data_IF_825474535508
#
_entry.id   IF_825474535508
#
_cell.length_a   1.000
_cell.length_b   1.000
_cell.length_c   1.000
_cell.angle_alpha   90.00
_cell.angle_beta   90.00
_cell.angle_gamma   90.00
#
_symmetry.space_group_name_H-M   'P 1'
#
loop_
_entity.id
_entity.type
_entity.pdbx_description
1 polymer ?
#
# COMPACT_ATOMS: atom_id res chain seq x y z
N UNK A 1 -40.16 5.20 -34.04
CA UNK A 1 -40.58 5.32 -32.50
C UNK A 1 -38.71 6.09 -32.10
N UNK A 2 -38.72 7.25 -32.05
CA UNK A 2 -37.61 8.37 -31.46
C UNK A 2 -37.27 8.26 -30.80
N UNK A 3 -36.67 7.61 -29.25
CA UNK A 3 -36.66 7.76 -27.97
C UNK A 3 -35.53 9.72 -28.23
N UNK A 4 -36.09 10.67 -27.68
CA UNK A 4 -36.32 11.93 -27.34
C UNK A 4 -34.81 11.91 -26.01
N UNK A 5 -33.14 11.63 -26.62
CA UNK A 5 -32.45 11.53 -25.57
C UNK A 5 -32.37 13.55 -25.15
N UNK A 6 -32.59 14.35 -24.01
CA UNK A 6 -32.82 15.36 -23.87
C UNK A 6 -31.21 15.37 -23.15
N UNK A 7 -31.11 17.04 -23.72
CA UNK A 7 -29.59 17.22 -23.27
C UNK A 7 -28.75 17.37 -22.83
N UNK A 8 -28.78 16.79 -21.06
CA UNK A 8 -28.26 17.06 -20.01
C UNK A 8 -27.13 18.22 -19.96
N UNK A 9 -26.56 18.08 -21.70
CA UNK A 9 -25.09 18.43 -21.38
C UNK A 9 -24.80 19.76 -21.93
N UNK A 10 -25.88 20.59 -22.33
CA UNK A 10 -26.31 22.23 -22.40
C UNK A 10 -26.41 22.81 -21.00
N UNK A 11 -26.88 22.49 -19.94
CA UNK A 11 -27.53 23.23 -19.13
C UNK A 11 -26.53 23.16 -17.94
N UNK A 12 -25.13 22.50 -17.96
CA UNK A 12 -23.93 22.75 -17.67
C UNK A 12 -23.12 23.95 -17.84
N UNK A 13 -23.41 23.96 -18.95
CA UNK A 13 -22.45 25.65 -19.51
C UNK A 13 -23.36 26.62 -19.03
N UNK A 14 -24.74 26.56 -18.85
CA UNK A 14 -25.35 28.35 -18.74
C UNK A 14 -25.09 28.55 -17.51
N UNK A 15 -24.87 27.35 -15.92
CA UNK A 15 -24.57 27.85 -15.03
C UNK A 15 -22.96 28.66 -14.56
N UNK A 16 -22.43 28.62 -15.77
CA UNK A 16 -20.99 29.02 -15.47
C UNK A 16 -20.57 30.83 -15.95
N UNK A 17 -21.92 31.20 -16.40
CA UNK A 17 -21.95 32.30 -16.80
C UNK A 17 -22.50 33.27 -15.80
N UNK A 18 -23.02 32.88 -14.61
CA UNK A 18 -23.92 33.57 -13.95
C UNK A 18 -23.71 33.44 -12.56
N UNK A 19 -22.98 33.82 -11.98
CA UNK A 19 -22.58 34.12 -10.31
C UNK A 19 -20.99 35.09 -10.37
N UNK A 20 -21.11 36.27 -9.92
CA UNK A 20 -20.18 37.24 -9.20
C UNK A 20 -21.26 37.22 -7.61
N UNK A 21 -21.71 36.44 -7.32
CA UNK A 21 -22.27 36.59 -5.69
C UNK A 21 -20.63 36.54 -5.01
N UNK A 22 -20.40 37.42 -4.58
CA UNK A 22 -19.70 37.22 -3.24
C UNK A 22 -20.27 37.64 -1.79
N UNK A 23 -21.24 36.77 -1.77
CA UNK A 23 -21.96 36.46 -0.77
C UNK A 23 -20.64 35.67 0.04
N UNK A 24 -20.48 36.26 1.36
CA UNK A 24 -19.34 35.91 2.73
C UNK A 24 -20.38 34.63 2.78
N UNK A 25 -19.69 33.31 2.35
CA UNK A 25 -20.00 32.41 3.27
C UNK A 25 -20.24 32.55 4.50
N UNK A 26 -21.28 32.78 5.36
CA UNK A 26 -21.73 31.96 6.72
C UNK A 26 -20.51 30.81 7.15
N UNK A 27 -19.31 31.40 8.43
CA UNK A 27 -18.52 31.08 9.00
C UNK A 27 -19.59 29.10 9.59
N UNK A 28 -19.58 28.05 8.80
CA UNK A 28 -20.16 27.03 9.09
C UNK A 28 -18.76 26.53 10.25
N UNK A 29 -18.38 26.98 11.21
CA UNK A 29 -17.38 26.54 12.13
C UNK A 29 -18.40 26.24 13.41
N UNK A 30 -19.09 25.52 13.30
CA UNK A 30 -19.52 24.83 14.53
C UNK A 30 -20.12 23.48 14.31
N UNK A 31 -18.83 22.24 14.16
CA UNK A 31 -18.60 20.89 14.83
C UNK A 31 -19.20 21.04 16.09
N UNK A 32 -20.19 20.73 17.04
CA UNK A 32 -20.03 20.28 18.28
C UNK A 32 -19.17 18.98 18.44
N UNK A 33 -18.12 18.76 19.23
CA UNK A 33 -17.53 18.03 18.99
C UNK A 33 -17.78 17.79 20.50
N UNK A 34 -18.44 16.15 20.35
CA UNK A 34 -19.26 15.49 21.26
C UNK A 34 -18.05 15.48 22.46
N UNK A 35 -18.92 15.69 23.76
CA UNK A 35 -17.88 15.59 24.95
C UNK A 35 -17.74 13.86 24.91
N UNK A 36 -16.42 13.38 25.10
CA UNK A 36 -15.73 13.00 25.68
C UNK A 36 -16.75 12.41 27.47
N UNK A 37 -17.73 11.50 27.38
CA UNK A 37 -17.53 10.97 28.38
C UNK A 37 -16.63 10.66 29.00
N UNK A 38 -15.88 11.04 29.99
CA UNK A 38 -15.32 10.87 31.55
C UNK A 38 -15.57 9.93 32.24
N UNK A 39 -16.00 8.39 32.43
CA UNK A 39 -15.81 7.72 33.59
C UNK A 39 -14.49 7.29 33.81
N UNK A 40 -14.19 7.68 35.06
CA UNK A 40 -12.96 7.38 36.20
C UNK A 40 -13.26 6.06 36.81
N UNK A 41 -12.44 5.85 37.36
CA UNK A 41 -11.95 5.35 38.54
C UNK A 41 -13.18 3.44 38.51
N UNK A 42 -12.40 2.24 38.50
CA UNK A 42 -11.60 1.33 39.24
C UNK A 42 -11.22 -0.32 38.39
N UNK A 43 -9.63 -0.31 39.23
CA UNK A 43 -8.95 -0.22 39.87
C UNK A 43 -8.32 -1.63 40.02
N UNK A 44 -7.55 -2.37 39.75
CA UNK A 44 -6.64 -3.27 40.28
C UNK A 44 -5.41 -3.43 39.43
N UNK A 45 -4.71 -3.03 40.24
CA UNK A 45 -2.84 -3.00 40.15
C UNK A 45 -2.31 -4.34 40.34
N UNK A 46 -1.67 -4.33 38.86
CA UNK A 46 -0.37 -5.45 38.89
C UNK A 46 0.91 -4.95 38.36
N UNK A 47 1.71 -4.83 39.05
CA UNK A 47 2.86 -4.09 38.83
C UNK A 47 3.54 -5.42 37.97
N UNK A 48 4.63 -4.94 36.94
CA UNK A 48 6.00 -5.91 36.85
C UNK A 48 6.20 -4.64 35.48
N UNK A 49 6.70 -3.94 34.99
CA UNK A 49 8.15 -3.45 34.78
C UNK A 49 8.83 -4.46 33.47
N UNK A 50 8.75 -3.79 32.49
CA UNK A 50 9.54 -3.74 31.44
C UNK A 50 9.56 -2.74 30.23
N UNK A 51 9.42 -1.35 30.50
CA UNK A 51 9.99 -0.03 30.00
C UNK A 51 10.51 -0.56 28.36
N UNK A 52 10.22 -1.27 27.29
CA UNK A 52 10.53 -0.99 26.05
C UNK A 52 9.96 -0.63 25.29
N UNK A 53 10.03 0.80 25.48
CA UNK A 53 9.79 2.35 25.08
C UNK A 53 10.21 2.36 23.12
N UNK A 54 10.11 1.12 22.71
CA UNK A 54 10.15 1.65 21.03
C UNK A 54 9.40 2.49 20.83
N UNK A 55 10.45 4.25 20.57
CA UNK A 55 9.50 5.07 20.19
C UNK A 55 9.87 4.51 18.46
N UNK A 56 8.73 3.96 18.03
CA UNK A 56 7.86 3.87 16.57
C UNK A 56 7.47 5.24 16.21
N UNK A 57 8.50 6.07 15.96
CA UNK A 57 8.16 7.39 15.31
C UNK A 57 6.81 6.90 14.17
N UNK A 58 5.18 7.42 14.60
CA UNK A 58 4.42 7.40 13.66
C UNK A 58 5.09 8.36 11.59
N UNK A 59 5.58 7.32 11.34
CA UNK A 59 5.98 8.13 10.02
C UNK A 59 4.35 7.79 9.24
N UNK A 60 3.61 8.98 9.24
CA UNK A 60 2.78 9.31 8.62
C UNK A 60 2.78 9.23 7.28
N UNK A 61 3.24 7.81 7.05
CA UNK A 61 2.85 7.46 5.08
C UNK A 61 2.05 8.15 4.40
N UNK A 62 1.53 9.56 4.54
CA UNK A 62 0.75 10.01 3.17
C UNK A 62 1.16 9.54 1.76
N UNK A 63 1.11 8.39 1.97
CA UNK A 63 1.41 7.90 0.09
C UNK A 63 -0.10 8.23 -0.22
N UNK A 64 -0.15 9.30 -1.31
CA UNK A 64 -0.71 9.52 -2.27
C UNK A 64 -0.88 7.91 -3.20
N UNK A 65 -2.16 7.56 -2.83
CA UNK A 65 -2.68 6.41 -3.76
C UNK A 65 -2.86 6.94 -4.86
N UNK A 66 -2.34 7.05 -5.75
CA UNK A 66 -2.59 7.21 -7.42
C UNK A 66 -3.16 5.79 -7.24
N UNK A 67 -4.47 5.69 -8.34
CA UNK A 67 -5.10 4.43 -8.20
C UNK A 67 -4.98 4.27 -10.01
N UNK A 68 -3.68 3.60 -10.27
CA UNK A 68 -3.71 3.42 -11.04
C UNK A 68 -3.49 2.13 -11.43
N UNK A 69 -4.19 1.51 -11.72
CA UNK A 69 -5.06 0.50 -11.29
C UNK A 69 -4.44 -0.62 -12.81
N UNK A 70 -2.52 -0.28 -13.03
CA UNK A 70 -2.00 -1.24 -13.81
C UNK A 70 -1.98 -2.37 -13.51
N UNK A 71 -2.70 -3.45 -14.07
CA UNK A 71 -2.97 -4.97 -14.35
C UNK A 71 -1.27 -5.25 -14.59
N UNK A 72 -0.85 -5.39 -13.32
CA UNK A 72 0.24 -5.98 -12.60
C UNK A 72 -0.20 -8.57 -13.22
N UNK A 73 0.45 -7.85 -14.65
CA UNK A 73 0.35 -9.04 -15.70
C UNK A 73 2.10 -9.89 -14.76
N UNK A 74 1.59 -10.70 -13.52
CA UNK A 74 3.01 -11.70 -13.03
C UNK A 74 3.25 -12.59 -14.10
N UNK A 75 3.69 -12.49 -15.35
CA UNK A 75 4.78 -13.06 -15.94
C UNK A 75 5.69 -13.51 -15.08
N UNK A 76 5.12 -14.54 -13.46
CA UNK A 76 6.37 -15.31 -13.51
C UNK A 76 6.97 -16.29 -13.84
N UNK A 77 7.71 -15.75 -15.09
CA UNK A 77 8.68 -16.71 -15.27
C UNK A 77 9.77 -16.85 -14.30
N UNK A 78 9.97 -17.62 -13.82
CA UNK A 78 10.94 -18.49 -12.56
C UNK A 78 11.36 -19.54 -13.50
N UNK A 79 12.55 -18.41 -14.48
CA UNK A 79 13.49 -19.17 -14.91
C UNK A 79 13.89 -19.60 -13.90
N UNK A 80 14.18 -21.14 -13.72
CA UNK A 80 14.88 -21.82 -12.80
C UNK A 80 16.17 -21.90 -13.57
N UNK A 81 17.07 -20.93 -13.23
CA UNK A 81 18.37 -21.33 -14.04
C UNK A 81 18.87 -22.52 -13.71
N UNK A 82 18.76 -23.52 -14.74
CA UNK A 82 19.14 -24.63 -14.52
C UNK A 82 20.30 -24.53 -14.51
N UNK A 83 21.28 -24.12 -13.81
CA UNK A 83 22.78 -24.10 -13.43
C UNK A 83 23.14 -25.60 -13.83
N UNK A 84 23.82 -25.88 -14.90
CA UNK A 84 24.49 -26.86 -15.51
C UNK A 84 25.62 -26.82 -14.53
N UNK A 85 25.34 -27.92 -13.92
CA UNK A 85 26.15 -28.67 -13.00
C UNK A 85 27.11 -29.24 -13.61
N UNK A 86 28.28 -28.42 -14.49
CA UNK A 86 29.40 -29.09 -14.87
C UNK A 86 29.54 -30.72 -13.94
N UNK A 87 29.62 -31.71 -14.81
CA UNK A 87 29.39 -32.85 -13.35
C UNK A 87 31.29 -33.71 -13.00
N UNK A 88 32.20 -33.02 -13.84
CA UNK A 88 33.40 -33.26 -14.18
C UNK A 88 34.89 -32.19 -13.48
N UNK A 89 34.12 -31.31 -12.82
CA UNK A 89 35.59 -30.12 -12.48
C UNK A 89 35.62 -29.87 -11.45
N UNK A 90 35.21 -30.73 -10.14
CA UNK A 90 35.53 -30.49 -8.88
C UNK A 90 37.14 -31.45 -9.09
N UNK A 91 37.67 -30.65 -9.39
CA UNK A 91 39.34 -30.89 -9.38
C UNK A 91 39.44 -30.36 -7.68
N UNK A 92 38.84 -30.60 -7.16
CA UNK A 92 39.25 -30.49 -5.57
C UNK A 92 40.11 -31.39 -5.12
N UNK A 93 41.74 -30.15 -5.34
CA UNK A 93 42.96 -31.03 -4.84
C UNK A 93 41.95 -31.68 -3.32
N UNK A 94 42.34 -33.23 -3.66
CA UNK A 94 41.53 -33.69 -2.46
C UNK A 94 42.94 -33.66 -1.25
N UNK A 95 42.67 -32.98 -0.69
CA UNK A 95 43.90 -32.50 0.84
C UNK A 95 43.78 -33.45 1.95
N UNK A 96 42.36 -34.38 1.71
CA UNK A 96 41.75 -35.53 2.67
C UNK A 96 42.93 -36.48 2.55
N UNK A 97 44.01 -36.49 1.91
CA UNK A 97 45.34 -37.96 1.35
C UNK A 97 46.40 -36.75 1.52
N UNK A 98 46.37 -36.74 3.10
CA UNK A 98 47.66 -35.90 3.79
C UNK A 98 49.34 -36.90 3.04
N UNK A 99 49.16 -37.81 2.79
CA UNK A 99 49.84 -38.99 2.26
C UNK A 99 50.37 -38.34 0.77
N UNK A 100 49.63 -37.79 0.47
CA UNK A 100 49.84 -38.00 -1.42
C UNK A 100 50.62 -36.37 -1.73
N UNK A 101 50.22 -35.61 -1.31
CA UNK A 101 51.02 -34.32 -1.51
C UNK A 101 52.48 -34.58 -0.76
N UNK A 102 52.35 -35.22 0.39
CA UNK A 102 54.14 -35.54 0.86
C UNK A 102 54.73 -36.58 -0.10
N UNK A 103 53.49 -37.31 -0.65
CA UNK A 103 54.87 -38.57 -1.51
C UNK A 103 54.95 -38.19 -2.93
N UNK A 104 54.23 -36.68 -3.62
CA UNK A 104 54.19 -36.06 -4.83
C UNK A 104 55.72 -35.26 -4.32
N UNK A 105 55.67 -34.40 -2.99
CA UNK A 105 56.57 -33.68 -3.06
C UNK A 105 57.97 -34.11 -2.35
N UNK A 106 57.98 -35.45 -1.81
CA UNK A 106 58.97 -36.50 -1.30
C UNK A 106 59.40 -36.88 -2.77
N UNK A 107 58.87 -37.13 -4.00
CA UNK A 107 58.56 -37.69 -5.45
C UNK A 107 60.34 -36.82 -5.74
N UNK A 108 60.89 -38.02 -6.29
CA UNK A 108 62.74 -37.71 -6.16
C UNK A 108 62.97 -37.04 -7.83
N UNK A 109 64.23 -35.74 -7.41
CA UNK A 109 64.22 -35.22 -8.13
C UNK A 109 65.26 -35.74 -9.75
N UNK A 110 65.16 -34.81 -10.50
CA UNK A 110 65.39 -35.36 -12.15
C UNK A 110 67.04 -36.31 -12.23
N UNK A 111 66.73 -37.13 -12.82
CA UNK A 111 67.58 -37.95 -13.35
C UNK A 111 68.80 -37.25 -13.95
N UNK A 112 70.40 -37.16 -13.65
CA UNK A 112 71.23 -36.56 -14.21
C UNK A 112 72.25 -37.49 -14.76
N UNK A 113 72.49 -37.09 -16.20
CA UNK A 113 73.40 -38.22 -16.67
C UNK A 113 74.95 -37.21 -17.08
N UNK A 114 75.79 -37.81 -16.49
CA UNK A 114 77.07 -38.04 -17.15
C UNK A 114 78.46 -36.60 -16.99
N UNK A 115 78.68 -37.05 -16.07
CA UNK A 115 80.42 -36.98 -15.65
C UNK A 115 81.30 -37.69 -14.33
N UNK A 116 81.78 -38.99 -14.29
CA UNK A 116 81.72 -39.73 -13.48
C UNK A 116 82.59 -38.68 -12.14
N UNK A 117 83.53 -37.84 -12.60
CA UNK A 117 84.17 -36.72 -11.26
C UNK A 117 83.35 -35.70 -11.21
N UNK A 118 82.56 -35.10 -11.25
CA UNK A 118 81.44 -34.01 -11.20
C UNK A 118 80.56 -35.05 -10.45
N UNK A 119 80.21 -35.94 -11.24
CA UNK A 119 78.98 -37.13 -10.47
C UNK A 119 79.62 -37.65 -8.98
N UNK A 120 80.40 -37.92 -8.75
CA UNK A 120 81.55 -38.13 -7.23
C UNK A 120 81.29 -37.07 -6.09
N UNK A 121 81.32 -35.46 -7.33
CA UNK A 121 81.57 -34.78 -5.77
C UNK A 121 79.72 -33.85 -5.75
N UNK A 122 79.24 -34.02 -6.57
CA UNK A 122 77.38 -34.13 -6.22
C UNK A 122 77.14 -34.55 -5.45
N UNK A 123 77.55 -36.37 -5.45
CA UNK A 123 76.87 -37.29 -5.01
C UNK A 123 77.48 -36.74 -3.17
N UNK A 124 78.62 -36.06 -3.27
CA UNK A 124 78.85 -36.28 -1.68
C UNK A 124 78.19 -34.67 -1.16
N UNK A 125 77.77 -33.87 -2.27
CA UNK A 125 77.00 -32.60 -1.78
C UNK A 125 75.35 -32.80 -1.74
N UNK A 126 74.75 -33.67 -2.62
CA UNK A 126 73.47 -34.59 -2.65
C UNK A 126 73.00 -35.22 -1.70
N UNK A 127 73.44 -35.72 -1.01
CA UNK A 127 73.35 -36.25 0.36
C UNK A 127 72.93 -35.08 1.68
N UNK A 128 73.76 -34.36 2.07
CA UNK A 128 73.62 -33.14 3.02
C UNK A 128 72.11 -32.12 2.40
N UNK A 129 72.42 -32.22 0.82
CA UNK A 129 71.23 -31.11 0.28
C UNK A 129 69.95 -32.34 0.51
N UNK A 130 69.59 -33.10 0.20
CA UNK A 130 68.74 -34.00 -0.02
C UNK A 130 67.80 -34.52 1.80
N UNK A 131 69.17 -34.45 2.67
CA UNK A 131 68.00 -34.53 4.35
C UNK A 131 68.11 -33.18 4.55
N UNK A 132 68.56 -31.92 3.65
CA UNK A 132 68.08 -30.41 4.56
C UNK A 132 66.79 -30.53 3.83
N UNK A 133 66.93 -30.77 2.32
CA UNK A 133 65.58 -30.54 1.64
C UNK A 133 63.60 -31.79 2.71
N UNK A 134 64.50 -32.89 2.90
CA UNK A 134 63.88 -33.86 3.46
C UNK A 134 62.97 -33.34 5.23
N UNK A 135 63.83 -32.57 5.68
CA UNK A 135 63.75 -31.71 6.86
C UNK A 135 63.12 -30.65 6.57
N UNK A 136 63.13 -29.55 5.61
CA UNK A 136 62.49 -28.30 5.39
C UNK A 136 61.05 -29.23 4.97
N UNK A 137 60.72 -29.85 3.92
CA UNK A 137 59.60 -30.62 3.81
C UNK A 137 58.85 -31.20 5.00
N UNK A 138 59.37 -31.74 5.73
CA UNK A 138 58.68 -32.19 7.01
C UNK A 138 58.47 -30.91 7.70
N UNK A 139 59.27 -29.94 7.97
CA UNK A 139 58.75 -28.79 9.05
C UNK A 139 57.73 -28.45 8.50
N UNK A 140 57.26 -27.61 6.98
CA UNK A 140 56.02 -27.66 5.64
C UNK A 140 54.52 -28.25 6.54
N UNK A 141 55.31 -29.26 6.07
CA UNK A 141 54.00 -30.38 6.39
C UNK A 141 53.44 -30.44 7.90
N UNK A 142 54.33 -30.45 8.84
CA UNK A 142 54.16 -30.23 10.29
C UNK A 142 53.63 -29.04 10.95
N UNK A 143 53.75 -28.10 10.01
CA UNK A 143 53.19 -26.97 10.41
C UNK A 143 51.84 -26.24 9.90
N UNK A 144 51.65 -26.57 8.36
CA UNK A 144 50.35 -27.31 7.59
C UNK A 144 49.41 -27.58 7.73
N UNK A 145 49.94 -28.57 8.20
CA UNK A 145 48.62 -29.70 7.79
C UNK A 145 47.35 -29.62 9.39
N UNK A 146 48.08 -29.40 10.44
CA UNK A 146 47.48 -29.05 11.92
C UNK A 146 47.01 -27.06 11.17
N UNK A 147 47.26 -26.50 10.60
CA UNK A 147 46.64 -25.39 10.08
C UNK A 147 45.53 -25.72 9.42
N UNK A 148 45.27 -26.31 8.77
CA UNK A 148 44.37 -26.83 7.68
C UNK A 148 43.39 -27.60 8.29
N UNK A 149 43.75 -27.87 8.88
CA UNK A 149 42.71 -29.12 9.58
C UNK A 149 42.24 -28.64 10.79
N UNK A 150 42.41 -27.15 11.49
CA UNK A 150 41.80 -26.32 12.34
C UNK A 150 41.24 -25.00 11.37
N UNK A 151 41.52 -25.47 10.25
CA UNK A 151 40.63 -24.28 9.42
C UNK A 151 39.52 -25.13 8.60
N UNK A 152 39.61 -26.30 8.26
CA UNK A 152 38.80 -26.93 8.36
C UNK A 152 37.51 -27.27 9.39
N UNK A 153 38.07 -27.72 10.51
CA UNK A 153 36.89 -28.17 11.80
C UNK A 153 36.31 -26.65 12.36
N UNK A 154 36.60 -25.57 11.82
CA UNK A 154 36.15 -24.17 11.67
C UNK A 154 34.90 -24.02 10.88
N UNK A 155 35.15 -24.33 9.61
CA UNK A 155 34.14 -24.12 8.57
C UNK A 155 33.21 -25.13 9.06
N UNK A 156 33.46 -26.16 9.39
CA UNK A 156 32.42 -27.41 9.47
C UNK A 156 31.64 -26.82 11.25
N UNK A 157 31.95 -26.41 11.92
CA UNK A 157 31.41 -25.75 12.95
C UNK A 157 30.53 -24.15 12.40
N UNK A 158 30.80 -23.77 11.45
CA UNK A 158 30.30 -22.40 10.78
C UNK A 158 29.22 -22.78 10.12
N UNK A 159 29.33 -23.94 9.54
CA UNK A 159 28.50 -25.02 8.66
C UNK A 159 27.19 -25.18 9.20
N UNK A 160 27.75 -25.52 10.66
CA UNK A 160 26.41 -26.51 11.29
C UNK A 160 25.48 -25.24 11.95
N UNK A 161 26.49 -24.39 12.85
CA UNK A 161 25.56 -22.99 13.79
C UNK A 161 25.03 -22.64 13.04
N UNK A 162 25.69 -21.60 11.98
CA UNK A 162 24.99 -20.66 11.67
C UNK A 162 23.73 -20.94 10.35
N UNK A 163 23.51 -22.27 10.22
CA UNK A 163 22.23 -22.04 9.29
C UNK A 163 21.17 -22.50 10.40
N UNK A 164 21.32 -22.88 11.87
CA UNK A 164 20.34 -22.62 12.38
C UNK A 164 19.46 -21.93 13.00
N UNK A 165 20.90 -20.41 13.72
CA UNK A 165 20.65 -19.56 13.80
C UNK A 165 20.17 -18.66 12.55
N UNK A 166 20.33 -18.61 11.58
CA UNK A 166 20.04 -18.09 9.97
C UNK A 166 18.22 -18.57 9.65
N UNK A 167 18.43 -19.83 9.78
CA UNK A 167 16.93 -21.03 9.72
C UNK A 167 15.70 -20.58 10.95
N UNK A 168 16.19 -20.01 11.92
CA UNK A 168 15.48 -19.69 12.89
C UNK A 168 15.10 -17.91 12.68
N UNK A 169 16.07 -17.08 12.37
CA UNK A 169 15.64 -15.53 11.65
C UNK A 169 14.56 -15.53 10.47
N UNK A 170 15.02 -16.41 9.77
CA UNK A 170 14.20 -16.49 8.14
C UNK A 170 13.00 -17.05 8.84
N UNK A 171 12.63 -18.22 9.36
CA UNK A 171 11.23 -18.54 10.05
C UNK A 171 10.49 -17.81 10.26
N UNK A 172 10.56 -16.36 11.86
CA UNK A 172 10.69 -15.44 12.42
C UNK A 172 9.88 -14.27 11.28
N UNK A 173 11.07 -14.13 10.51
CA UNK A 173 10.70 -12.92 9.09
C UNK A 173 9.60 -13.46 8.51
N UNK A 174 9.54 -14.64 8.31
CA UNK A 174 8.10 -14.90 7.46
C UNK A 174 6.90 -15.29 8.34
N UNK A 175 6.90 -15.34 9.29
CA UNK A 175 5.95 -15.20 10.71
C UNK A 175 5.70 -14.07 10.60
N UNK A 176 6.43 -12.82 10.64
CA UNK A 176 6.22 -11.40 11.13
C UNK A 176 5.67 -11.07 9.56
N UNK A 177 6.34 -11.29 8.80
CA UNK A 177 5.18 -11.22 7.12
C UNK A 177 3.90 -11.41 7.00
N UNK A 178 3.81 -12.62 7.40
CA UNK A 178 2.70 -13.29 6.96
C UNK A 178 1.12 -12.28 8.15
N UNK A 179 2.16 -12.11 9.54
CA UNK A 179 1.30 -11.21 10.21
C UNK A 179 0.87 -9.83 9.99
N UNK A 180 1.71 -8.85 9.12
CA UNK A 180 1.26 -7.75 8.43
C UNK A 180 0.55 -8.01 7.56
N UNK A 181 0.77 -8.95 6.78
CA UNK A 181 -0.03 -9.34 5.44
C UNK A 181 -1.72 -9.64 5.85
N UNK A 182 -1.81 -10.47 7.14
CA UNK A 182 -2.88 -10.52 7.95
C UNK A 182 -3.49 -9.25 8.39
N UNK A 183 -2.75 -8.19 8.99
CA UNK A 183 -3.54 -7.22 9.53
C UNK A 183 -3.65 -6.43 8.64
N UNK A 184 -3.15 -6.14 7.12
CA UNK A 184 -3.52 -5.42 5.85
C UNK A 184 -4.87 -5.63 5.55
N UNK A 185 -5.20 -7.21 5.50
CA UNK A 185 -6.49 -7.76 4.83
C UNK A 185 -7.82 -7.48 5.20
N UNK A 186 -6.89 -7.82 7.10
CA UNK A 186 -8.42 -6.85 7.83
C UNK A 186 -8.73 -5.60 7.90
N UNK A 187 -7.56 -4.80 8.09
CA UNK A 187 -7.67 -3.48 7.72
C UNK A 187 -8.75 -3.06 5.99
N UNK A 188 -7.94 -3.56 5.62
CA UNK A 188 -9.09 -3.30 3.73
C UNK A 188 -10.02 -4.02 3.99
N UNK A 189 -10.82 -4.85 4.51
CA UNK A 189 -12.21 -5.35 4.62
C UNK A 189 -12.97 -4.68 5.48
N UNK A 190 -12.22 -3.79 6.37
CA UNK A 190 -12.92 -3.02 7.64
C UNK A 190 -13.17 -1.57 6.83
N UNK A 191 -12.29 -1.73 5.88
CA UNK A 191 -12.11 -0.26 5.16
C UNK A 191 -13.03 0.23 4.21
N UNK A 192 -13.50 -1.12 3.34
CA UNK A 192 -14.37 -1.04 2.47
C UNK A 192 -15.99 -1.60 2.87
N UNK A 193 -16.18 -2.12 4.31
CA UNK A 193 -17.11 -2.10 5.16
C UNK A 193 -17.84 -0.81 5.35
N UNK A 194 -16.53 0.48 5.72
CA UNK A 194 -17.00 1.69 6.19
C UNK A 194 -17.57 2.09 4.90
N UNK A 195 -16.88 2.34 3.85
CA UNK A 195 -17.30 2.72 2.53
C UNK A 195 -18.38 2.20 1.97
N UNK A 196 -18.78 1.10 1.94
CA UNK A 196 -20.07 0.87 1.33
C UNK A 196 -21.31 1.27 2.66
N UNK A 197 -21.04 0.88 3.80
CA UNK A 197 -22.46 2.11 5.15
C UNK A 197 -22.27 3.48 4.91
N UNK A 198 -21.20 3.99 4.60
CA UNK A 198 -21.25 5.82 3.97
C UNK A 198 -21.29 5.90 2.71
N UNK A 199 -21.17 5.33 1.98
CA UNK A 199 -22.41 5.56 0.86
C UNK A 199 -23.66 4.84 0.74
N UNK A 200 -24.36 3.71 1.39
CA UNK A 200 -25.29 4.08 1.64
C UNK A 200 -26.17 4.87 2.72
N UNK A 201 -25.47 5.68 2.96
CA UNK A 201 -25.93 6.40 4.34
C UNK A 201 -26.15 8.25 3.45
N UNK A 202 -25.58 8.32 2.33
CA UNK A 202 -25.37 9.41 1.22
C UNK A 202 -26.28 9.25 0.63
N UNK A 203 -26.61 7.78 -0.38
CA UNK A 203 -27.11 7.54 -1.06
C UNK A 203 -28.93 7.69 -0.01
N UNK A 204 -29.12 7.73 1.03
CA UNK A 204 -30.39 7.11 1.92
C UNK A 204 -30.51 9.06 2.19
N UNK A 205 -29.81 9.71 2.63
CA UNK A 205 -29.84 11.08 2.86
C UNK A 205 -30.42 12.20 1.29
N UNK A 206 -29.82 11.42 0.31
CA UNK A 206 -30.36 12.09 -1.27
C UNK A 206 -31.43 12.11 -1.18
N UNK A 207 -31.95 10.81 -1.10
CA UNK A 207 -33.73 10.06 -0.93
C UNK A 207 -34.67 11.10 -0.49
N UNK A 208 -34.13 11.35 0.78
CA UNK A 208 -35.02 11.97 1.93
C UNK A 208 -35.19 13.66 1.40
N UNK A 209 -33.82 13.79 0.96
CA UNK A 209 -33.85 15.22 -0.03
C UNK A 209 -34.59 15.17 -0.97
N UNK A 210 -34.72 14.11 -1.92
CA UNK A 210 -35.69 14.20 -2.94
C UNK A 210 -37.36 14.03 -2.48
N UNK A 211 -37.07 13.23 -1.64
CA UNK A 211 -39.06 13.46 -1.06
C UNK A 211 -38.97 14.89 -0.55
N UNK A 212 -38.31 15.45 0.52
CA UNK A 212 -38.87 16.67 1.05
C UNK A 212 -39.05 17.77 -0.23
N UNK A 213 -38.07 17.75 -1.66
CA UNK A 213 -38.17 18.82 -2.45
C UNK A 213 -39.37 18.48 -3.52
N UNK A 214 -39.71 17.22 -3.27
CA UNK A 214 -41.02 16.91 -4.13
C UNK A 214 -42.29 17.55 -3.04
N UNK A 215 -42.25 17.49 -1.58
CA UNK A 215 -43.01 17.66 -0.96
C UNK A 215 -43.79 19.32 -0.55
N UNK A 216 -42.15 19.65 -1.07
CA UNK A 216 -42.27 21.26 -1.29
C UNK A 216 -42.77 21.93 -2.24
N UNK A 217 -42.74 21.03 -3.83
CA UNK A 217 -43.40 21.38 -5.07
C UNK A 217 -44.75 21.22 -4.88
N UNK A 218 -45.26 20.09 -4.24
CA UNK A 218 -46.78 20.00 -4.11
C UNK A 218 -47.04 21.43 -3.21
N UNK A 219 -47.19 21.74 -1.95
CA UNK A 219 -47.61 22.39 -1.33
C UNK A 219 -46.99 23.73 -1.83
N UNK A 220 -46.29 24.16 -3.29
CA UNK A 220 -45.89 25.25 -3.63
C UNK A 220 -47.02 25.13 -4.97
N UNK A 221 -47.32 23.97 -6.18
CA UNK A 221 -48.69 24.09 -6.67
C UNK A 221 -50.02 24.89 -5.89
N UNK A 222 -50.23 23.64 -4.40
CA UNK A 222 -51.06 24.00 -4.04
C UNK A 222 -51.52 25.22 -3.51
N UNK A 223 -50.51 26.11 -3.46
CA UNK A 223 -50.64 27.96 -2.85
C UNK A 223 -50.51 28.52 -4.15
N UNK A 224 -50.31 28.26 -5.37
CA UNK A 224 -50.39 29.21 -6.37
C UNK A 224 -51.71 28.58 -6.71
N UNK A 225 -52.51 27.54 -7.01
CA UNK A 225 -53.55 27.39 -6.96
C UNK A 225 -54.60 28.04 -6.37
N UNK A 226 -54.72 27.77 -4.75
CA UNK A 226 -55.14 28.46 -3.90
C UNK A 226 -55.26 30.37 -4.04
N UNK A 227 -53.89 30.75 -4.78
CA UNK A 227 -53.95 32.20 -5.06
C UNK A 227 -54.79 32.80 -5.88
N UNK A 228 -54.58 31.47 -7.17
CA UNK A 228 -54.67 32.15 -8.32
C UNK A 228 -56.70 31.45 -8.34
N UNK A 229 -56.93 31.12 -7.50
CA UNK A 229 -58.71 30.77 -6.85
C UNK A 229 -59.00 32.45 -6.22
N UNK A 230 -58.25 33.13 -6.08
CA UNK A 230 -59.03 34.47 -5.31
C UNK A 230 -58.91 35.27 -6.05
N UNK A 231 -57.76 35.51 -6.69
CA UNK A 231 -57.00 36.60 -7.21
C UNK A 231 -57.76 36.58 -9.05
N UNK A 232 -58.05 35.54 -8.96
CA UNK A 232 -58.90 35.35 -11.22
C UNK A 232 -60.00 35.75 -10.76
N UNK A 233 -60.91 35.56 -9.64
CA UNK A 233 -62.37 36.37 -9.53
C UNK A 233 -62.54 37.71 -8.97
N UNK A 234 -61.30 37.84 -8.14
CA UNK A 234 -61.27 39.18 -7.64
C UNK A 234 -60.65 40.18 -9.18
N UNK A 235 -59.98 40.05 -9.72
CA UNK A 235 -59.54 40.86 -11.55
C UNK A 235 -60.57 40.77 -12.52
N UNK A 236 -61.53 39.84 -11.91
CA UNK A 236 -62.67 39.53 -13.28
C UNK A 236 -63.50 40.49 -12.32
N UNK A 237 -64.14 40.90 -11.51
CA UNK A 237 -64.78 41.64 -10.53
C UNK A 237 -64.24 43.18 -11.03
N UNK A 238 -63.25 43.02 -10.66
CA UNK A 238 -62.28 44.38 -11.02
C UNK A 238 -62.44 45.24 -12.10
N UNK A 239 -62.62 43.85 -13.45
CA UNK A 239 -62.49 44.34 -14.66
C UNK A 239 -64.19 44.78 -15.19
N UNK A 240 -64.95 44.00 -14.39
CA UNK A 240 -66.19 44.12 -14.59
C UNK A 240 -66.84 45.59 -14.11
N UNK A 241 -66.04 45.71 -13.31
CA UNK A 241 -66.78 47.18 -12.50
C UNK A 241 -67.15 48.55 -13.26
N UNK A 242 -66.09 48.70 -13.96
CA UNK A 242 -66.55 49.94 -14.89
C UNK A 242 -67.78 49.41 -15.97
N UNK A 243 -67.96 48.35 -16.35
CA UNK A 243 -69.15 48.78 -16.91
C UNK A 243 -70.25 48.11 -16.29
N UNK A 244 -70.51 47.94 -14.89
CA UNK A 244 -71.78 47.99 -14.17
C UNK A 244 -71.65 49.17 -13.62
N UNK A 245 -70.61 49.78 -13.35
CA UNK A 245 -70.84 51.38 -12.91
C UNK A 245 -71.95 52.50 -13.91
N UNK A 246 -71.14 52.39 -15.24
CA UNK A 246 -71.74 52.75 -16.45
C UNK A 246 -72.92 52.30 -17.00
N UNK A 247 -73.55 50.90 -16.84
CA UNK A 247 -74.82 50.52 -16.21
C UNK A 247 -75.68 51.03 -15.40
N UNK A 248 -74.96 51.30 -13.90
CA UNK A 248 -75.71 51.84 -12.91
C UNK A 248 -76.06 53.41 -13.34
N UNK A 249 -75.24 54.06 -13.44
CA UNK A 249 -75.05 55.54 -14.40
C UNK A 249 -76.42 55.93 -15.35
N UNK A 250 -76.65 55.16 -16.43
CA UNK A 250 -77.45 55.06 -17.23
C UNK A 250 -78.80 54.80 -16.50
N UNK A 251 -79.13 54.09 -15.38
CA UNK A 251 -80.24 53.01 -14.82
C UNK A 251 -80.51 54.47 -14.34
N UNK A 252 -79.83 55.15 -13.62
CA UNK A 252 -79.97 56.35 -12.75
C UNK A 252 -80.52 57.90 -13.86
N UNK A 253 -79.89 57.63 -14.53
CA UNK A 253 -80.28 58.92 -15.17
C UNK A 253 -81.48 58.43 -16.09
N UNK A 254 -82.12 57.52 -16.48
CA UNK A 254 -83.35 56.96 -16.61
C UNK A 254 -84.39 57.06 -15.47
N UNK A 255 -84.23 56.51 -14.98
CA UNK A 255 -85.35 57.64 -13.30
C UNK A 255 -85.26 58.88 -13.40
N UNK A 256 -84.21 59.50 -12.89
CA UNK A 256 -84.41 61.05 -12.99
C UNK A 256 -85.28 61.24 -14.24
N UNK A 257 -85.01 61.26 -15.58
CA UNK A 257 -85.70 61.66 -16.71
C UNK A 257 -87.11 61.14 -17.12
N UNK A 258 -87.16 60.40 -15.97
CA UNK A 258 -88.95 59.61 -15.74
C UNK A 258 -89.70 60.59 -14.37
N UNK A 259 -88.50 61.42 -13.64
CA UNK A 259 -89.78 61.60 -12.69
C UNK A 259 -89.48 63.78 -12.74
N UNK A 260 -89.59 64.06 -13.74
CA UNK A 260 -89.52 65.46 -14.32
C UNK A 260 -90.26 65.13 -15.40
#
# INVERSE_FOLDING_TARGET
>A
MESKRWPQQQRREEYKKEAPYHGKRPSTSYIPTSQAVNANSHGLAICDDHTRNVNTGSRDYRGLVSDDTTQFKADRHCGIDSVDRDPDGDSSFHWDEEATLLSELMETGPEQNGDEYLDAMVETLQAPFTDQGKRLKKEIAQTLVPTHNRVKAVIQVLEKNVDVTYGQGLALFNAACKDIEKSMYAQHIHMKEVYEEITGNIERAYKELEREYHERDELWLSIHSAVASIVTPALHNLKESPDRIESAITKLEKSAKAST
#
